data_IF_021630218042
#
_entry.id   IF_021630218042
#
_cell.length_a   1.000
_cell.length_b   1.000
_cell.length_c   1.000
_cell.angle_alpha   90.00
_cell.angle_beta   90.00
_cell.angle_gamma   90.00
#
_symmetry.space_group_name_H-M   'P 1'
#
loop_
_entity.id
_entity.type
_entity.pdbx_description
1 polymer ?
#
# COMPACT_ATOMS: atom_id res chain seq x y z
N UNK A 1 15.08 -19.24 3.66
CA UNK A 1 14.79 -19.05 4.05
C UNK A 1 13.66 -19.16 3.09
N UNK A 2 12.36 -19.64 2.84
CA UNK A 2 11.07 -19.73 1.96
C UNK A 2 10.79 -17.59 1.98
N UNK A 3 11.06 -17.51 0.92
CA UNK A 3 10.05 -16.13 0.69
C UNK A 3 8.95 -16.29 0.92
N UNK A 4 8.58 -15.24 1.98
CA UNK A 4 7.21 -15.32 2.27
C UNK A 4 6.19 -14.27 1.03
N UNK A 5 5.31 -15.01 0.55
CA UNK A 5 4.75 -14.46 -0.75
C UNK A 5 3.98 -13.84 -0.56
N UNK A 6 3.33 -13.79 0.53
CA UNK A 6 2.05 -12.92 1.13
C UNK A 6 2.07 -12.30 3.03
N UNK A 7 1.77 -10.71 2.80
CA UNK A 7 1.98 -10.56 4.42
C UNK A 7 0.61 -9.39 5.02
N UNK A 8 0.41 -9.47 6.12
CA UNK A 8 -0.84 -9.11 6.31
C UNK A 8 -0.33 -7.06 6.82
N UNK A 9 -1.46 -6.52 6.39
CA UNK A 9 -1.48 -4.83 6.74
C UNK A 9 -0.81 -4.74 8.16
N UNK A 10 -0.87 -5.76 9.06
CA UNK A 10 -0.14 -5.61 10.23
C UNK A 10 0.85 -6.00 10.44
N UNK A 11 1.30 -6.92 9.94
CA UNK A 11 2.86 -7.37 9.55
C UNK A 11 3.95 -5.83 8.86
N UNK A 12 2.76 -5.31 7.95
CA UNK A 12 3.57 -4.72 7.09
C UNK A 12 3.86 -3.11 8.02
N UNK A 13 2.80 -2.96 9.24
CA UNK A 13 2.70 -1.25 9.80
C UNK A 13 3.80 -2.04 10.96
N UNK A 14 3.85 -3.33 11.45
CA UNK A 14 4.67 -3.60 12.49
C UNK A 14 6.40 -3.32 11.95
N UNK A 15 6.85 -3.68 10.70
CA UNK A 15 7.49 -3.80 9.46
C UNK A 15 8.35 -1.83 9.74
N UNK A 16 7.42 -1.14 9.25
CA UNK A 16 7.63 0.03 8.91
C UNK A 16 7.57 0.72 9.96
N UNK A 17 6.79 0.35 11.17
CA UNK A 17 6.89 0.94 12.70
C UNK A 17 5.77 2.26 12.37
N UNK A 18 4.91 2.13 11.42
CA UNK A 18 4.03 2.75 10.50
C UNK A 18 2.53 2.86 11.73
N UNK A 19 2.47 4.61 11.76
CA UNK A 19 1.07 4.97 12.43
C UNK A 19 -0.54 4.66 11.28
N UNK A 20 -1.35 3.84 11.91
CA UNK A 20 -2.85 3.88 11.06
C UNK A 20 -3.44 5.08 11.44
N UNK A 21 -3.52 6.06 10.26
CA UNK A 21 -4.69 7.07 10.60
C UNK A 21 -5.99 6.71 10.14
N UNK A 22 -6.51 5.70 9.70
CA UNK A 22 -7.70 5.09 9.16
C UNK A 22 -7.75 3.50 8.60
N UNK A 23 -8.67 2.93 9.62
CA UNK A 23 -8.70 1.97 8.62
C UNK A 23 -8.34 0.58 9.92
N UNK A 24 -8.20 1.25 11.09
CA UNK A 24 -7.58 -0.04 11.90
C UNK A 24 -8.33 -1.30 11.89
N UNK A 25 -9.75 -1.42 11.79
CA UNK A 25 -9.93 -2.95 11.79
C UNK A 25 -10.08 -3.80 10.49
N UNK A 26 -9.12 -3.10 9.45
CA UNK A 26 -8.61 -3.54 7.91
C UNK A 26 -7.22 -4.52 8.72
N UNK A 27 -6.55 -4.45 9.24
CA UNK A 27 -5.31 -5.17 9.74
C UNK A 27 -4.83 -6.58 9.26
N UNK A 28 -5.94 -7.11 9.04
CA UNK A 28 -5.97 -8.65 8.73
C UNK A 28 -5.86 -8.61 7.20
N UNK A 29 -6.14 -7.56 6.54
CA UNK A 29 -6.06 -7.99 5.26
C UNK A 29 -4.44 -8.25 4.50
N UNK A 30 -4.86 -9.00 3.49
CA UNK A 30 -3.53 -9.73 3.06
C UNK A 30 -3.03 -9.31 1.36
N UNK A 31 -1.62 -8.75 1.96
CA UNK A 31 -0.82 -8.06 0.70
C UNK A 31 0.15 -8.93 0.15
N UNK A 32 -0.53 -8.76 -1.21
CA UNK A 32 0.78 -10.22 -2.21
C UNK A 32 1.42 -8.83 -3.03
N UNK A 33 1.20 -7.71 -3.30
CA UNK A 33 1.66 -6.42 -4.38
C UNK A 33 2.51 -5.44 -3.60
N UNK A 34 3.15 -5.01 -4.05
CA UNK A 34 3.39 -3.09 -3.05
C UNK A 34 4.19 -2.30 -4.19
N UNK A 35 3.92 -1.48 -4.58
CA UNK A 35 4.59 -0.45 -5.31
C UNK A 35 5.21 0.81 -5.08
N UNK A 36 6.19 1.21 -5.15
CA UNK A 36 6.69 2.96 -5.13
C UNK A 36 6.65 3.65 -5.88
N UNK A 37 5.80 4.92 -5.76
CA UNK A 37 6.19 5.97 -6.60
C UNK A 37 5.70 7.13 -6.35
N UNK A 38 6.49 8.25 -6.57
CA UNK A 38 5.86 9.99 -6.34
C UNK A 38 5.04 10.42 -7.55
N UNK A 39 5.60 9.43 -8.49
CA UNK A 39 4.56 9.78 -10.05
C UNK A 39 3.11 9.14 -10.41
N UNK A 40 2.08 9.87 -10.21
CA UNK A 40 0.51 9.53 -10.04
C UNK A 40 0.35 9.02 -11.47
N UNK A 41 1.18 9.77 -12.74
CA UNK A 41 1.10 8.89 -13.94
C UNK A 41 1.27 7.42 -13.92
N UNK A 42 2.99 7.34 -13.61
CA UNK A 42 2.98 5.67 -13.35
C UNK A 42 2.36 5.13 -12.52
N UNK A 43 1.58 5.27 -11.44
CA UNK A 43 1.20 4.72 -10.02
C UNK A 43 0.14 4.28 -11.20
N UNK A 44 -0.90 5.19 -12.25
CA UNK A 44 -1.90 5.10 -12.68
C UNK A 44 -1.98 3.87 -13.92
N UNK A 45 -0.80 3.60 -14.50
CA UNK A 45 -0.13 3.18 -15.98
C UNK A 45 0.32 1.56 -15.01
N UNK A 46 1.07 1.92 -13.99
CA UNK A 46 1.32 0.09 -13.81
C UNK A 46 0.60 -0.19 -11.95
N UNK A 47 -0.17 0.29 -12.33
CA UNK A 47 -0.97 -0.13 -11.20
C UNK A 47 -1.39 -1.46 -11.10
N UNK A 48 -1.59 -2.25 -10.06
CA UNK A 48 -2.99 -3.69 -10.34
C UNK A 48 -3.45 -3.60 -9.13
N UNK A 49 -4.82 -4.08 -9.55
CA UNK A 49 -5.78 -4.39 -8.14
C UNK A 49 -5.09 -4.92 -6.78
N UNK A 50 -5.15 -4.25 -5.69
CA UNK A 50 -4.97 -4.74 -4.75
C UNK A 50 -3.18 -4.33 -4.02
N UNK A 51 -3.26 -3.49 -5.07
CA UNK A 51 -1.72 -3.45 -4.46
C UNK A 51 -1.70 -1.94 -3.07
N UNK A 52 -0.48 -2.68 -2.44
CA UNK A 52 -0.25 -1.41 -1.41
C UNK A 52 0.42 -0.58 -2.27
N UNK A 53 0.34 0.86 -2.24
CA UNK A 53 0.91 2.40 -3.09
C UNK A 53 2.10 2.51 -2.13
N UNK A 54 3.38 3.07 -2.46
CA UNK A 54 4.01 3.40 -1.11
C UNK A 54 4.33 4.84 -1.78
N UNK A 55 4.68 5.54 -1.30
CA UNK A 55 4.30 6.97 -1.58
C UNK A 55 5.20 8.31 -0.94
N UNK A 56 5.85 9.24 -0.73
CA UNK A 56 6.15 10.72 -0.02
C UNK A 56 4.79 11.17 -0.81
N UNK A 57 4.05 11.36 -1.41
CA UNK A 57 2.47 12.38 -1.63
C UNK A 57 1.84 12.29 -0.46
N UNK A 58 1.62 13.00 0.44
CA UNK A 58 0.74 13.05 1.44
C UNK A 58 -0.44 14.02 1.04
N UNK A 59 -0.68 14.28 0.13
CA UNK A 59 -1.77 14.62 -0.54
C UNK A 59 -3.51 13.81 -1.06
N UNK A 60 -4.82 14.64 -1.29
CA UNK A 60 -5.66 13.91 -1.52
C UNK A 60 -5.43 13.31 -2.51
N UNK A 61 -5.13 13.85 -3.69
CA UNK A 61 -4.56 12.70 -5.25
C UNK A 61 -4.02 11.23 -4.68
N UNK A 62 -3.20 11.14 -3.99
CA UNK A 62 -2.77 9.78 -3.79
C UNK A 62 -3.53 8.38 -3.01
N UNK A 63 -4.34 9.54 -2.22
CA UNK A 63 -5.73 8.52 -1.70
C UNK A 63 -6.76 8.24 -2.83
N UNK A 64 -6.91 9.36 -3.84
CA UNK A 64 -8.34 8.88 -4.88
C UNK A 64 -7.17 7.98 -6.16
N UNK A 65 -6.16 8.29 -6.32
CA UNK A 65 -5.11 7.10 -7.17
C UNK A 65 -5.39 5.84 -6.43
N UNK A 66 -5.18 6.06 -5.01
CA UNK A 66 -4.74 4.54 -4.30
C UNK A 66 -6.37 3.67 -4.67
N UNK A 67 -7.43 4.77 -4.76
CA UNK A 67 -8.86 4.21 -4.58
C UNK A 67 -9.18 3.59 -6.37
N UNK A 68 -8.67 3.65 -7.14
CA UNK A 68 -8.62 3.76 -8.60
C UNK A 68 -8.03 2.26 -9.09
N UNK A 69 -7.04 2.42 -8.67
CA UNK A 69 -5.57 0.89 -8.64
C UNK A 69 -6.29 -0.66 -8.06
#
# INVERSE_FOLDING_TARGET
MPKKTKMTLKEIKELLQAEVIVGIDSLDLKIEFAGGSDLMSDVLAFGKPGILLLTGLSNAQSVRTANII
#
